data_IF_360983796266
#
_entry.id   IF_360983796266
#
_cell.length_a   1.000
_cell.length_b   1.000
_cell.length_c   1.000
_cell.angle_alpha   90.00
_cell.angle_beta   90.00
_cell.angle_gamma   90.00
#
_symmetry.space_group_name_H-M   'P 1'
#
loop_
_entity.id
_entity.type
_entity.pdbx_description
1 polymer ?
#
# COMPACT_ATOMS: atom_id res chain seq x y z
N UNK A 1 -12.06 -11.13 6.85
CA UNK A 1 -12.90 -10.62 5.78
C UNK A 1 -11.95 -10.08 4.83
N UNK A 2 -10.63 -10.96 4.52
CA UNK A 2 -9.46 -10.49 3.58
C UNK A 2 -9.91 -9.58 2.44
N UNK A 3 -10.21 -8.44 2.12
CA UNK A 3 -10.28 -7.46 0.98
C UNK A 3 -9.44 -7.67 0.04
N UNK A 4 -9.31 -7.98 -0.87
CA UNK A 4 -8.08 -7.82 -2.48
C UNK A 4 -8.90 -6.63 -3.06
N UNK A 5 -8.06 -5.61 -3.05
CA UNK A 5 -8.98 -4.53 -3.77
C UNK A 5 -7.60 -4.39 -4.65
N UNK A 6 -7.94 -3.45 -6.43
CA UNK A 6 -6.93 -2.73 -7.27
C UNK A 6 -6.63 -1.71 -6.68
N UNK A 7 -5.44 -1.03 -7.72
CA UNK A 7 -5.00 0.52 -7.05
C UNK A 7 -6.16 1.23 -7.09
N UNK A 8 -6.87 1.34 -7.75
CA UNK A 8 -7.81 2.28 -8.19
C UNK A 8 -9.07 1.96 -6.72
N UNK A 9 -9.30 1.16 -6.45
CA UNK A 9 -10.03 1.02 -4.91
C UNK A 9 -9.37 1.53 -4.19
N UNK A 10 -8.61 1.44 -3.75
CA UNK A 10 -7.25 1.45 -2.73
C UNK A 10 -6.75 2.80 -2.72
N UNK A 11 -7.16 3.94 -3.54
CA UNK A 11 -6.53 5.26 -3.71
C UNK A 11 -8.17 5.47 -3.29
N UNK A 12 -9.31 5.28 -4.06
CA UNK A 12 -10.72 5.43 -3.39
C UNK A 12 -11.66 5.60 -2.25
N UNK A 13 -10.91 4.47 -1.40
CA UNK A 13 -11.19 4.33 -0.31
C UNK A 13 -10.47 5.16 0.74
N UNK A 14 -9.04 4.80 0.68
CA UNK A 14 -7.96 5.57 1.49
C UNK A 14 -7.28 7.10 1.00
N UNK A 15 -7.86 8.12 0.94
CA UNK A 15 -7.23 9.10 0.25
C UNK A 15 -6.23 9.75 1.64
N UNK A 16 -4.88 9.94 0.87
CA UNK A 16 -3.91 10.35 1.09
C UNK A 16 -3.18 9.17 2.58
N UNK A 17 -3.29 8.37 2.30
CA UNK A 17 -3.10 7.26 3.49
C UNK A 17 -1.74 6.32 2.97
N UNK A 18 -1.26 5.87 3.79
CA UNK A 18 -0.09 4.69 3.99
C UNK A 18 -0.95 3.04 3.74
N UNK A 19 -1.02 2.82 3.11
CA UNK A 19 -1.69 0.81 2.85
C UNK A 19 -0.35 0.16 2.93
N UNK A 20 -0.69 -0.73 3.90
CA UNK A 20 -0.21 -2.25 4.02
C UNK A 20 -0.74 -3.01 3.19
N UNK A 21 0.09 -3.75 2.08
CA UNK A 21 -0.89 -4.65 1.18
C UNK A 21 -0.32 -5.67 1.06
N UNK A 22 -0.86 -6.74 1.44
CA UNK A 22 -0.33 -8.52 1.76
C UNK A 22 -0.58 -9.11 0.61
N UNK A 23 0.33 -10.01 0.08
CA UNK A 23 0.06 -10.77 -1.24
C UNK A 23 0.11 -9.77 -2.21
N UNK A 24 1.04 -8.56 -3.05
CA UNK A 24 1.01 -7.87 -3.87
C UNK A 24 0.75 -8.62 -5.15
N UNK A 25 -0.09 -8.65 -6.01
CA UNK A 25 -0.08 -8.95 -7.49
C UNK A 25 0.59 -7.90 -8.43
N UNK A 26 1.53 -8.17 -9.06
CA UNK A 26 2.41 -7.02 -9.99
C UNK A 26 2.32 -7.72 -11.74
N UNK A 27 1.76 -6.79 -12.60
CA UNK A 27 2.12 -7.47 -14.19
C UNK A 27 3.26 -6.99 -14.43
N UNK A 28 3.74 -7.74 -15.82
CA UNK A 28 4.63 -8.19 -16.51
C UNK A 28 5.77 -6.47 -16.65
N UNK A 29 4.91 -5.23 -16.12
CA UNK A 29 5.30 -4.28 -16.31
C UNK A 29 6.01 -4.02 -14.88
N UNK A 30 5.81 -4.87 -13.88
CA UNK A 30 6.11 -4.51 -12.60
C UNK A 30 5.11 -3.24 -11.73
N UNK A 31 3.83 -3.15 -12.28
CA UNK A 31 3.08 -2.24 -12.01
C UNK A 31 2.09 -2.93 -10.85
N UNK A 32 2.00 -2.54 -9.87
CA UNK A 32 0.68 -2.97 -8.45
C UNK A 32 -0.76 -3.10 -9.29
N UNK A 33 -1.13 -4.26 -9.86
CA UNK A 33 -2.34 -4.76 -10.11
C UNK A 33 -3.14 -4.62 -8.66
N UNK A 34 -3.12 -5.34 -7.76
CA UNK A 34 -4.29 -5.70 -6.60
C UNK A 34 -3.51 -6.31 -5.45
N UNK A 35 -4.05 -6.63 -4.27
CA UNK A 35 -3.69 -7.09 -3.16
C UNK A 35 -4.57 -6.87 -2.31
N UNK A 36 -4.32 -7.69 -0.93
CA UNK A 36 -5.29 -8.20 0.29
C UNK A 36 -4.42 -6.68 1.11
N UNK A 37 -5.43 -5.67 1.59
CA UNK A 37 -5.51 -4.89 2.60
C UNK A 37 -5.00 -5.58 4.34
N UNK A 38 -4.29 -5.52 4.59
CA UNK A 38 -3.45 -6.10 5.80
C UNK A 38 -3.96 -4.38 6.80
N UNK A 39 -3.75 -3.52 6.67
CA UNK A 39 -3.52 -1.96 7.36
C UNK A 39 -3.69 -1.05 6.66
N UNK A 40 -3.88 0.05 7.50
CA UNK A 40 -3.98 1.28 6.33
C UNK A 40 -4.08 2.36 7.97
N UNK A 41 -2.86 3.44 7.18
CA UNK A 41 -3.22 4.47 8.53
C UNK A 41 -2.61 6.02 8.12
N UNK A 42 -2.57 6.62 8.37
CA UNK A 42 -2.34 8.49 7.77
C UNK A 42 -1.05 8.58 8.31
N UNK A 43 -0.12 7.09 9.36
CA UNK A 43 1.07 7.66 9.61
C UNK A 43 1.86 6.27 9.39
N UNK A 44 2.88 6.79 8.65
CA UNK A 44 3.61 5.72 8.43
C UNK A 44 4.04 4.87 9.09
N UNK A 45 4.91 5.43 10.48
CA UNK A 45 5.18 4.54 11.54
C UNK A 45 4.48 3.56 11.90
N UNK A 46 2.94 3.87 12.19
CA UNK A 46 2.13 2.91 12.59
C UNK A 46 2.15 1.90 11.42
N UNK A 47 2.13 2.08 9.59
CA UNK A 47 2.24 1.21 9.29
C UNK A 47 3.43 -0.16 9.19
N UNK A 48 4.82 0.57 9.45
CA UNK A 48 6.19 -0.02 9.74
C UNK A 48 5.42 -0.73 10.69
N UNK A 49 5.10 -0.54 11.95
CA UNK A 49 5.07 -1.12 12.99
C UNK A 49 4.32 -2.04 12.67
N UNK A 50 3.25 -2.07 12.04
CA UNK A 50 2.57 -3.36 11.50
C UNK A 50 2.84 -4.06 10.63
N UNK A 51 3.85 -4.07 9.52
CA UNK A 51 4.77 -4.31 9.11
C UNK A 51 5.12 -5.72 9.80
N UNK A 52 5.78 -5.04 10.61
CA UNK A 52 6.73 -6.19 11.24
C UNK A 52 6.06 -6.80 12.31
N UNK A 53 4.94 -6.48 12.95
CA UNK A 53 4.15 -7.32 13.34
C UNK A 53 3.24 -8.26 13.15
N UNK A 54 2.74 -8.06 11.62
CA UNK A 54 2.33 -8.86 11.45
C UNK A 54 3.65 -10.17 10.47
N UNK A 55 4.74 -8.86 10.30
CA UNK A 55 5.65 -10.26 9.21
C UNK A 55 5.66 -10.79 8.15
N UNK A 56 4.29 -10.30 7.37
CA UNK A 56 3.84 -10.91 6.00
C UNK A 56 5.20 -11.33 5.22
N UNK A 57 4.70 -12.69 4.50
CA UNK A 57 5.32 -13.46 3.35
C UNK A 57 6.12 -12.44 2.11
N UNK A 58 4.87 -11.41 1.75
CA UNK A 58 4.93 -10.52 0.71
C UNK A 58 4.28 -9.45 1.06
N UNK A 59 4.95 -7.90 1.04
CA UNK A 59 3.97 -6.99 1.49
C UNK A 59 4.53 -5.67 0.47
N UNK A 60 3.56 -5.14 0.18
CA UNK A 60 3.67 -3.44 -0.19
C UNK A 60 3.27 -2.42 0.73
N UNK A 61 3.83 -1.25 0.77
CA UNK A 61 3.37 0.10 1.09
C UNK A 61 2.96 0.88 0.38
N UNK A 62 2.17 1.18 0.41
CA UNK A 62 1.54 1.78 -0.58
C UNK A 62 1.07 3.28 -0.29
N UNK A 63 1.38 4.57 -0.62
CA UNK A 63 1.28 5.69 -0.48
C UNK A 63 0.02 5.94 -1.50
N UNK A 64 -1.12 6.32 -0.93
CA UNK A 64 -2.62 7.23 -1.91
C UNK A 64 -2.43 8.22 -2.37
N UNK A 65 -1.88 9.36 -1.04
CA UNK A 65 -2.17 10.59 -1.52
C UNK A 65 -1.33 10.83 -3.19
N UNK A 66 -1.68 12.29 -3.48
CA UNK A 66 -1.28 12.73 -4.59
C UNK A 66 0.33 12.86 -4.48
N UNK A 67 1.41 12.51 -5.12
CA UNK A 67 2.75 13.11 -4.59
C UNK A 67 2.83 13.95 -5.71
N UNK A 68 2.91 15.79 -5.14
CA UNK A 68 2.78 16.79 -5.57
C UNK A 68 4.47 16.65 -6.37
N UNK A 69 4.24 17.06 -7.94
CA UNK A 69 4.60 17.16 -9.38
C UNK A 69 5.95 17.33 -9.04
N UNK A 70 6.67 18.04 -7.88
CA UNK A 70 7.81 18.22 -7.19
C UNK A 70 8.43 16.75 -6.47
N UNK A 71 7.80 16.36 -6.11
CA UNK A 71 8.25 15.14 -5.11
C UNK A 71 9.42 14.33 -5.89
N UNK A 72 10.61 14.27 -4.99
CA UNK A 72 11.55 13.33 -5.22
C UNK A 72 11.27 12.09 -4.64
N UNK A 73 11.10 11.04 -5.00
CA UNK A 73 11.61 9.59 -4.44
C UNK A 73 12.51 9.41 -4.12
N UNK A 74 13.25 8.77 -2.84
CA UNK A 74 14.44 8.36 -2.66
C UNK A 74 14.25 7.12 -2.31
N UNK A 75 14.81 6.45 -3.16
CA UNK A 75 14.90 4.72 -3.31
C UNK A 75 16.44 4.03 -2.15
#
# INVERSE_FOLDING_TARGET
MDQTLTMNEIKERFDSEWVLVGAPEWDADGQFVRGTILFHSKSRDEVDEQDMALAPVSAAIIFTGELPEDAAVVL
#
